data_IF_879320730736
#
_entry.id   IF_879320730736
#
_cell.length_a   1.000
_cell.length_b   1.000
_cell.length_c   1.000
_cell.angle_alpha   90.00
_cell.angle_beta   90.00
_cell.angle_gamma   90.00
#
_symmetry.space_group_name_H-M   'P 1'
#
loop_
_entity.id
_entity.type
_entity.pdbx_description
1 polymer ?
#
# COMPACT_ATOMS: atom_id res chain seq x y z
N UNK A 1 2.34 -17.67 -0.33
CA UNK A 1 1.35 -16.71 -0.50
C UNK A 1 2.02 -15.55 -1.13
N UNK A 2 1.51 -15.52 -2.16
CA UNK A 2 2.22 -14.01 -3.10
C UNK A 2 0.58 -12.66 -2.62
N UNK A 3 1.66 -11.87 -2.71
CA UNK A 3 0.36 -11.05 -1.95
C UNK A 3 0.95 -9.54 -1.86
N UNK A 4 -0.11 -8.41 -1.84
CA UNK A 4 0.18 -6.94 -1.56
C UNK A 4 -0.27 -6.48 -0.40
N UNK A 5 0.64 -5.91 0.38
CA UNK A 5 0.29 -5.06 1.28
C UNK A 5 1.45 -3.74 1.81
N UNK A 6 1.67 -3.12 3.05
CA UNK A 6 2.78 -2.64 3.35
C UNK A 6 4.06 -3.43 4.22
N UNK A 7 4.72 -2.34 4.26
CA UNK A 7 6.09 -2.83 5.04
C UNK A 7 6.21 -2.47 6.47
N UNK A 8 6.88 -3.26 7.21
CA UNK A 8 6.97 -3.29 8.89
C UNK A 8 6.77 -2.09 9.21
N UNK A 9 7.50 -1.37 8.79
CA UNK A 9 7.02 0.25 8.94
C UNK A 9 6.62 1.25 8.02
N UNK A 10 6.04 0.85 7.11
CA UNK A 10 4.53 1.19 6.85
C UNK A 10 5.04 2.07 5.78
N UNK A 11 6.14 2.18 5.29
CA UNK A 11 7.17 3.33 4.43
C UNK A 11 7.14 2.59 3.22
N UNK A 12 6.51 1.72 2.82
CA UNK A 12 6.53 0.78 1.61
C UNK A 12 5.30 0.07 1.44
N UNK A 13 4.89 -0.03 -0.23
CA UNK A 13 4.12 -0.83 -0.76
C UNK A 13 4.96 -1.89 -0.90
N UNK A 14 4.54 -3.05 -0.57
CA UNK A 14 5.09 -4.27 -0.98
C UNK A 14 4.40 -5.44 -1.71
N UNK A 15 4.83 -6.34 -3.12
CA UNK A 15 3.97 -6.80 -3.61
C UNK A 15 5.28 -8.38 -3.42
N UNK A 16 4.76 -9.26 -2.72
CA UNK A 16 4.90 -10.50 -2.68
C UNK A 16 6.04 -10.61 -1.45
N UNK A 17 6.39 -9.71 -0.35
CA UNK A 17 7.05 -9.30 0.29
C UNK A 17 8.41 -8.79 -0.02
N UNK A 18 8.60 -7.83 -1.12
CA UNK A 18 9.49 -7.12 -1.65
C UNK A 18 9.06 -5.70 -2.12
N UNK A 19 9.94 -4.35 -1.91
CA UNK A 19 9.15 -3.14 -1.27
C UNK A 19 9.07 -3.28 -3.25
N UNK A 20 8.02 -2.34 -3.41
CA UNK A 20 7.68 -1.90 -4.90
C UNK A 20 7.42 -0.32 -5.14
N UNK A 21 6.94 0.36 -3.81
CA UNK A 21 6.61 1.70 -3.77
C UNK A 21 6.76 2.22 -2.43
N UNK A 22 7.67 3.16 -2.50
CA UNK A 22 8.12 3.99 -1.46
C UNK A 22 6.78 5.24 -1.07
N UNK A 23 6.41 5.38 0.58
CA UNK A 23 5.55 6.05 0.28
C UNK A 23 6.37 7.41 1.06
N UNK A 24 6.19 8.33 0.96
CA UNK A 24 6.67 9.63 1.89
C UNK A 24 5.90 10.12 2.80
N UNK A 25 6.44 10.30 4.32
CA UNK A 25 5.80 10.49 5.33
C UNK A 25 4.12 11.05 5.31
N UNK A 26 4.62 11.67 4.31
CA UNK A 26 2.61 12.49 4.41
C UNK A 26 1.55 11.85 4.11
N UNK A 27 1.93 10.24 3.47
CA UNK A 27 0.82 9.63 2.77
C UNK A 27 1.06 8.33 3.20
N UNK A 28 1.88 8.20 4.54
CA UNK A 28 2.30 6.97 5.11
C UNK A 28 0.57 6.92 6.01
N UNK A 29 0.17 5.43 5.79
CA UNK A 29 -1.02 5.22 6.72
C UNK A 29 -1.19 5.40 8.38
N UNK A 30 -2.12 5.89 8.59
CA UNK A 30 -2.92 5.56 10.27
C UNK A 30 -3.69 4.39 10.29
N UNK A 31 -4.55 3.91 8.43
CA UNK A 31 -4.86 2.95 8.14
C UNK A 31 -5.26 2.05 6.98
N UNK A 32 -5.24 1.14 6.89
CA UNK A 32 -5.04 0.75 5.59
C UNK A 32 -6.07 -0.33 5.64
N UNK A 33 -6.84 -0.83 4.22
CA UNK A 33 -7.14 -2.30 3.73
C UNK A 33 -6.43 -2.21 2.89
N UNK A 34 -5.93 -3.76 2.82
CA UNK A 34 -6.13 -5.17 1.23
C UNK A 34 -7.54 -5.78 0.75
N UNK A 35 -7.45 -5.44 0.02
CA UNK A 35 -8.39 -6.70 -0.97
C UNK A 35 -7.93 -6.94 -2.55
N UNK A 36 -7.26 -8.01 -2.28
CA UNK A 36 -7.14 -8.55 -3.69
C UNK A 36 -5.74 -8.36 -4.09
N UNK A 37 -5.59 -7.01 -5.24
CA UNK A 37 -4.64 -6.45 -5.98
C UNK A 37 -4.49 -5.29 -5.96
N UNK A 38 -5.46 -4.73 -4.76
CA UNK A 38 -6.00 -3.35 -4.20
C UNK A 38 -5.59 -3.19 -2.99
N UNK A 39 -4.96 -2.19 -2.44
CA UNK A 39 -4.51 -1.26 -1.48
C UNK A 39 -4.78 -0.01 -1.29
N UNK A 40 -6.06 0.42 -0.20
CA UNK A 40 -6.79 1.54 0.72
C UNK A 40 -5.81 2.06 1.41
N UNK A 41 -5.29 3.42 1.20
CA UNK A 41 -4.57 4.22 2.48
C UNK A 41 -5.26 5.02 3.02
N UNK A 42 -5.74 5.33 3.99
CA UNK A 42 -6.24 6.42 5.20
C UNK A 42 -4.86 6.95 5.53
N UNK A 43 -4.59 8.38 5.60
CA UNK A 43 -3.68 9.20 6.45
C UNK A 43 -3.77 10.03 7.00
N UNK A 44 -3.27 10.35 8.39
CA UNK A 44 -3.68 11.38 9.50
C UNK A 44 -4.58 12.56 9.35
N UNK A 45 -4.21 13.10 8.32
CA UNK A 45 -4.67 14.31 8.01
C UNK A 45 -6.08 13.95 6.80
N UNK A 46 -6.92 12.73 6.89
CA UNK A 46 -7.92 12.62 6.53
C UNK A 46 -8.15 12.24 4.89
N UNK A 47 -6.40 12.18 4.36
CA UNK A 47 -6.63 11.76 2.83
C UNK A 47 -6.72 10.32 2.74
N UNK A 48 -7.62 10.05 1.72
CA UNK A 48 -7.69 8.47 1.43
C UNK A 48 -7.50 8.90 0.15
N UNK A 49 -6.19 7.62 -0.26
CA UNK A 49 -5.87 6.89 -1.32
C UNK A 49 -6.00 5.75 -1.64
N UNK A 50 -5.60 4.88 -2.99
CA UNK A 50 -6.29 4.07 -3.45
C UNK A 50 -5.54 3.39 -4.84
N UNK A 51 -4.18 2.49 -4.35
CA UNK A 51 -3.29 1.89 -5.86
C UNK A 51 -3.99 0.66 -5.92
N UNK A 52 -4.04 0.07 -7.35
CA UNK A 52 -4.52 -0.85 -7.75
C UNK A 52 -3.79 -1.73 -8.69
N UNK A 53 -3.28 -2.79 -8.82
CA UNK A 53 -1.94 -3.77 -9.88
C UNK A 53 -2.58 -4.20 -10.75
N UNK A 54 -1.95 -3.47 -12.03
CA UNK A 54 -2.48 -3.84 -12.77
C UNK A 54 -2.05 -5.70 -13.23
N UNK A 55 -2.64 -6.55 -14.52
CA UNK A 55 -1.82 -8.27 -15.02
C UNK A 55 -1.20 -7.10 -16.09
N UNK A 56 -0.27 -7.41 -16.32
CA UNK A 56 0.29 -7.63 -17.67
C UNK A 56 -0.08 -8.68 -18.01
N UNK A 57 -0.99 -8.58 -18.99
CA UNK A 57 -1.70 -9.42 -20.08
C UNK A 57 -0.93 -9.78 -21.41
#
# INVERSE_FOLDING_TARGET
>A
KQGYGLGQDESWITCNGKNVLWLPPEYRPSCSAVQGRMISIGCSLGRVFTISFSRYV
#
